data_IF_015375199320
#
_entry.id   IF_015375199320
#
_cell.length_a   1.000
_cell.length_b   1.000
_cell.length_c   1.000
_cell.angle_alpha   90.00
_cell.angle_beta   90.00
_cell.angle_gamma   90.00
#
_symmetry.space_group_name_H-M   'P 1'
#
loop_
_entity.id
_entity.type
_entity.pdbx_description
1 polymer ?
#
# COMPACT_ATOMS: atom_id res chain seq x y z
N UNK A 1 -6.66 10.07 6.45
CA UNK A 1 -7.92 9.66 6.29
C UNK A 1 -7.85 8.62 4.33
N UNK A 2 -8.37 7.35 4.80
CA UNK A 2 -8.00 6.90 3.27
C UNK A 2 -9.29 7.63 2.65
N UNK A 3 -9.36 7.93 1.45
CA UNK A 3 -9.90 8.48 0.27
C UNK A 3 -9.52 8.21 -1.11
N UNK A 4 -10.92 7.43 -1.77
CA UNK A 4 -10.43 7.81 -2.91
C UNK A 4 -10.11 9.08 -3.79
N UNK A 5 -9.19 8.86 -5.07
CA UNK A 5 -7.86 9.69 -5.32
C UNK A 5 -7.36 10.43 -4.72
N UNK A 6 -6.59 10.04 -2.76
CA UNK A 6 -5.74 10.76 -2.48
C UNK A 6 -5.07 9.67 -2.12
N UNK A 7 -3.66 10.24 -1.68
CA UNK A 7 -2.09 10.10 -2.05
C UNK A 7 -2.09 9.39 -0.98
N UNK A 8 -1.56 8.34 -1.53
CA UNK A 8 -0.40 7.23 -0.33
C UNK A 8 0.62 7.12 -0.58
N UNK A 9 1.67 6.74 0.50
CA UNK A 9 3.33 6.68 -0.02
C UNK A 9 3.08 5.02 0.75
N UNK A 10 3.67 4.04 -0.14
CA UNK A 10 4.06 2.84 0.26
C UNK A 10 5.45 1.99 -0.06
N UNK A 11 5.97 1.29 1.42
CA UNK A 11 7.10 0.93 1.15
C UNK A 11 6.95 -0.89 0.40
N UNK A 12 7.45 -0.94 -0.96
CA UNK A 12 7.95 -2.04 -1.43
C UNK A 12 9.17 -2.53 -2.17
N UNK A 13 9.15 -3.71 -0.89
CA UNK A 13 10.79 -4.17 -0.80
C UNK A 13 11.61 -2.98 -0.39
N UNK A 14 12.89 -2.43 -1.04
CA UNK A 14 14.00 -1.55 -0.51
C UNK A 14 13.42 -0.72 -1.36
N UNK A 15 11.99 -0.17 -1.85
CA UNK A 15 11.67 1.57 -2.18
C UNK A 15 10.81 1.81 -1.25
N UNK A 16 11.00 3.23 -1.64
CA UNK A 16 9.48 4.23 -1.18
C UNK A 16 8.56 3.92 -2.47
N UNK A 17 7.52 3.83 -2.67
CA UNK A 17 6.79 4.66 -4.05
C UNK A 17 5.83 5.28 -3.71
N UNK A 18 4.77 6.28 -4.01
CA UNK A 18 3.39 6.79 -3.99
C UNK A 18 2.37 6.62 -4.94
N UNK A 19 1.04 6.52 -4.80
CA UNK A 19 -0.29 6.26 -5.41
C UNK A 19 -1.05 7.15 -4.94
N UNK A 20 -2.01 6.95 -5.90
CA UNK A 20 -3.39 7.30 -5.96
C UNK A 20 -4.43 6.33 -5.28
N UNK A 21 -5.30 6.25 -4.75
CA UNK A 21 -6.36 4.83 -3.94
C UNK A 21 -7.38 5.40 -5.18
N UNK A 22 -7.35 4.09 -5.42
CA UNK A 22 -8.17 4.18 -7.26
C UNK A 22 -9.48 3.58 -6.94
N UNK A 23 -10.01 2.84 -5.70
CA UNK A 23 -10.23 2.01 -5.24
C UNK A 23 -10.63 1.53 -4.18
N UNK A 24 -12.25 1.76 -3.40
CA UNK A 24 -12.00 1.28 -2.10
C UNK A 24 -13.30 0.44 -1.95
N UNK A 25 -13.67 -1.10 -1.10
CA UNK A 25 -13.98 -2.04 -0.84
C UNK A 25 -14.31 -2.23 0.46
N UNK A 26 -15.73 -2.65 0.89
CA UNK A 26 -15.51 -3.36 2.22
C UNK A 26 -16.26 -4.90 1.86
N UNK A 27 -15.56 -5.79 2.55
CA UNK A 27 -15.68 -7.19 2.89
C UNK A 27 -15.99 -7.71 4.05
N UNK A 28 -17.08 -8.37 4.42
CA UNK A 28 -16.83 -8.60 6.13
C UNK A 28 -16.27 -7.87 7.17
N UNK A 29 -17.04 -6.91 6.51
CA UNK A 29 -16.17 -5.71 7.43
C UNK A 29 -15.18 -5.23 7.86
N UNK A 30 -14.02 -5.89 6.94
CA UNK A 30 -12.84 -5.29 6.26
C UNK A 30 -12.71 -4.64 5.30
N UNK A 31 -11.99 -3.42 5.36
CA UNK A 31 -11.78 -2.12 4.46
C UNK A 31 -10.66 -2.60 3.47
N UNK A 32 -10.45 -2.75 2.16
CA UNK A 32 -9.63 -2.82 1.76
C UNK A 32 -9.22 -1.56 -0.04
N UNK A 33 -8.21 -1.75 0.07
CA UNK A 33 -8.30 -0.54 -1.04
C UNK A 33 -7.21 -1.16 -2.09
N UNK A 34 -6.92 0.03 -3.03
CA UNK A 34 -6.40 -0.11 -4.23
C UNK A 34 -5.23 0.98 -4.49
N UNK A 35 -4.03 1.12 -4.86
CA UNK A 35 -3.52 1.96 -5.35
C UNK A 35 -3.11 1.64 -6.85
N UNK A 36 -2.92 2.95 -7.86
CA UNK A 36 -3.13 2.78 -9.30
C UNK A 36 -2.00 2.24 -9.53
N UNK A 37 -1.13 2.58 -8.70
CA UNK A 37 0.23 2.59 -8.74
C UNK A 37 0.98 1.23 -8.54
N UNK A 38 0.13 0.29 -7.89
CA UNK A 38 0.75 -0.76 -7.38
C UNK A 38 0.24 -2.27 -7.95
N UNK A 39 1.38 -2.73 -8.36
CA UNK A 39 0.64 -3.81 -9.14
C UNK A 39 1.40 -5.34 -8.59
N UNK A 40 0.87 -6.38 -8.59
CA UNK A 40 1.27 -8.06 -8.43
C UNK A 40 0.93 -8.71 -9.90
N UNK A 41 2.30 -9.77 -10.33
CA UNK A 41 1.86 -10.24 -11.43
C UNK A 41 0.80 -11.37 -11.24
N UNK A 42 0.65 -12.04 -10.52
CA UNK A 42 -0.56 -13.47 -10.31
C UNK A 42 -1.18 -13.10 -9.12
N UNK A 43 -1.47 -12.14 -8.19
CA UNK A 43 -2.09 -11.99 -6.78
C UNK A 43 -2.98 -10.39 -6.75
N UNK A 44 -4.11 -10.80 -5.97
CA UNK A 44 -5.35 -9.65 -6.13
C UNK A 44 -4.23 -8.49 -5.25
N UNK A 45 -4.44 -7.42 -5.87
CA UNK A 45 -4.38 -6.12 -5.88
C UNK A 45 -4.45 -5.01 -4.56
N UNK A 46 -5.42 -5.58 -4.02
CA UNK A 46 -6.22 -5.74 -2.72
C UNK A 46 -5.49 -5.66 -1.47
N UNK A 47 -5.13 -4.20 -0.68
CA UNK A 47 -4.40 -4.41 -0.02
C UNK A 47 -5.14 -3.99 1.44
N UNK A 48 -5.36 -4.86 2.59
CA UNK A 48 -6.06 -4.46 3.91
C UNK A 48 -5.96 -3.08 4.61
N UNK A 49 -7.28 -2.78 5.30
CA UNK A 49 -6.53 -1.73 6.14
C UNK A 49 -5.61 -1.37 7.26
N UNK A 50 -5.21 -2.96 7.64
CA UNK A 50 -4.40 -3.59 8.60
C UNK A 50 -2.43 -2.83 7.81
N UNK A 51 -2.25 -2.46 6.82
CA UNK A 51 -1.13 -2.40 6.23
C UNK A 51 -0.82 -1.05 6.47
N UNK A 52 -1.88 0.13 6.96
CA UNK A 52 -1.60 1.46 6.75
C UNK A 52 -1.45 1.35 8.06
N UNK A 53 -0.27 2.65 7.93
CA UNK A 53 0.85 2.15 9.39
C UNK A 53 2.17 1.59 9.50
N UNK A 54 1.96 0.53 8.63
CA UNK A 54 2.87 -1.19 8.55
C UNK A 54 4.01 -0.77 7.37
N UNK A 55 3.20 -0.85 6.08
CA UNK A 55 3.63 -0.58 4.66
C UNK A 55 2.81 0.72 3.92
N UNK A 56 2.11 1.34 4.20
CA UNK A 56 1.47 2.24 3.83
C UNK A 56 0.93 3.29 4.71
N UNK A 57 1.30 4.50 4.28
CA UNK A 57 1.58 5.83 5.04
C UNK A 57 0.89 6.85 4.33
N UNK A 58 0.12 7.92 4.98
CA UNK A 58 -0.25 9.30 4.49
C UNK A 58 0.49 10.25 3.90
N UNK A 59 1.82 10.05 4.09
CA UNK A 59 2.49 10.56 4.17
C UNK A 59 4.47 10.02 3.62
N UNK A 60 5.05 10.74 2.97
CA UNK A 60 6.45 10.22 2.67
C UNK A 60 6.88 10.14 4.19
N UNK A 61 7.02 11.27 5.10
CA UNK A 61 7.94 11.45 6.26
C UNK A 61 7.51 10.29 7.08
N UNK A 62 6.33 9.82 7.12
CA UNK A 62 5.84 8.33 7.77
C UNK A 62 6.20 7.55 7.19
N UNK A 63 6.06 7.29 5.94
CA UNK A 63 7.08 6.32 5.16
C UNK A 63 8.71 6.02 5.25
N UNK A 64 9.52 7.18 5.09
CA UNK A 64 10.78 6.90 5.61
C UNK A 64 10.78 6.50 6.76
N UNK A 65 10.27 7.02 8.05
CA UNK A 65 10.81 6.54 9.40
C UNK A 65 10.23 4.90 9.98
N UNK A 66 9.65 4.55 8.60
CA UNK A 66 9.49 3.22 8.76
C UNK A 66 10.53 2.20 7.73
N UNK A 67 10.77 3.06 6.56
CA UNK A 67 11.33 2.15 5.85
C UNK A 67 13.17 1.74 6.45
N UNK A 68 13.36 0.43 5.55
CA UNK A 68 14.27 -0.56 6.41
C UNK A 68 14.10 -1.23 7.91
N UNK A 69 12.40 -1.10 8.35
CA UNK A 69 12.05 -2.06 9.39
C UNK A 69 11.59 -2.84 8.92
N UNK A 70 12.15 -4.19 7.69
CA UNK A 70 11.45 -5.33 7.10
C UNK A 70 10.06 -5.65 6.68
N UNK A 71 9.33 -4.40 7.00
CA UNK A 71 7.97 -4.58 6.63
C UNK A 71 7.38 -4.03 5.51
N UNK A 72 6.93 -4.55 4.32
CA UNK A 72 6.87 -4.04 2.61
C UNK A 72 6.00 -4.29 2.29
N UNK A 73 5.16 -4.15 1.29
CA UNK A 73 4.44 -5.12 0.45
C UNK A 73 4.76 -5.72 -0.42
N UNK A 74 4.18 -6.97 -1.00
CA UNK A 74 4.95 -7.93 -1.37
C UNK A 74 4.76 -7.59 -3.06
N UNK A 75 6.45 -8.02 -3.37
CA UNK A 75 6.54 -7.12 -4.76
C UNK A 75 6.05 -8.45 -5.43
N UNK A 76 5.99 -8.52 -7.00
CA UNK A 76 6.63 -9.14 -7.99
C UNK A 76 7.45 -9.91 -7.91
N UNK A 77 7.58 -11.53 -7.79
CA UNK A 77 8.13 -11.93 -8.31
C UNK A 77 8.60 -12.33 -9.12
N UNK A 78 9.48 -11.51 -9.92
CA UNK A 78 10.23 -11.58 -11.33
C UNK A 78 11.77 -12.82 -10.49
N UNK A 79 11.33 -13.77 -10.50
CA UNK A 79 12.76 -14.48 -10.39
C UNK A 79 13.49 -14.36 -9.91
#
# INVERSE_FOLDING_TARGET
>A
MLERNGVVYYILGSHIQCGKVSDIKIEKGELFFLIDTYVQCDEDNWIAEEEIGKSVFFTEVEARQHYGTGHSLPTCCCG
#
